data_IF_546133403114
#
_entry.id   IF_546133403114
#
_cell.length_a   1.000
_cell.length_b   1.000
_cell.length_c   1.000
_cell.angle_alpha   90.00
_cell.angle_beta   90.00
_cell.angle_gamma   90.00
#
_symmetry.space_group_name_H-M   'P 1'
#
loop_
_entity.id
_entity.type
_entity.pdbx_description
1 polymer ?
#
# COMPACT_ATOMS: atom_id res chain seq x y z
N UNK A 1 20.29 -32.76 -0.29
CA UNK A 1 19.11 -31.41 0.13
C UNK A 1 18.69 -30.31 -1.08
N UNK A 2 17.39 -30.09 -1.09
CA UNK A 2 16.61 -29.83 -2.23
C UNK A 2 17.34 -28.74 -2.48
N UNK A 3 17.20 -28.36 -3.94
CA UNK A 3 17.70 -26.48 -4.42
C UNK A 3 16.29 -26.23 -4.52
N UNK A 4 16.49 -25.64 -4.18
CA UNK A 4 14.98 -24.11 -4.27
C UNK A 4 15.39 -23.19 -5.36
N UNK A 5 14.70 -22.75 -6.47
CA UNK A 5 14.90 -21.96 -7.78
C UNK A 5 15.85 -20.58 -7.14
N UNK A 6 16.45 -20.17 -7.78
CA UNK A 6 17.12 -18.96 -7.31
C UNK A 6 16.55 -17.53 -7.04
N UNK A 7 15.51 -17.05 -7.70
CA UNK A 7 14.54 -16.39 -7.93
C UNK A 7 13.82 -16.01 -6.09
N UNK A 8 13.74 -17.43 -5.93
CA UNK A 8 13.02 -17.70 -4.40
C UNK A 8 13.97 -17.47 -3.53
N UNK A 9 15.26 -18.10 -3.42
CA UNK A 9 16.00 -18.05 -2.22
C UNK A 9 16.70 -16.62 -2.13
N UNK A 10 16.58 -15.60 -3.66
CA UNK A 10 16.70 -14.04 -3.61
C UNK A 10 16.13 -12.93 -3.01
N UNK A 11 14.53 -13.51 -2.48
CA UNK A 11 13.54 -13.02 -2.05
C UNK A 11 13.62 -12.49 -0.54
N UNK A 12 12.96 -11.38 -0.11
CA UNK A 12 13.27 -11.31 1.22
C UNK A 12 11.56 -11.49 2.04
N UNK A 13 12.36 -11.87 2.78
CA UNK A 13 10.41 -12.29 3.75
C UNK A 13 9.98 -11.18 3.91
N UNK A 14 8.07 -10.58 3.87
CA UNK A 14 7.62 -9.17 4.14
C UNK A 14 7.90 -9.33 5.60
N UNK A 15 8.95 -8.08 6.17
CA UNK A 15 9.08 -7.62 7.63
C UNK A 15 7.69 -7.53 8.11
N UNK A 16 6.82 -7.11 7.31
CA UNK A 16 5.09 -6.19 8.39
C UNK A 16 4.80 -7.68 8.61
N UNK A 17 5.13 -9.18 7.28
CA UNK A 17 4.70 -10.60 8.29
C UNK A 17 5.42 -11.45 9.49
N UNK A 18 6.74 -10.82 9.33
CA UNK A 18 7.53 -11.38 10.24
C UNK A 18 6.94 -10.84 11.45
N UNK A 19 6.56 -9.36 11.65
CA UNK A 19 6.62 -8.69 12.95
C UNK A 19 5.12 -9.26 12.82
N UNK A 20 4.00 -9.21 12.35
CA UNK A 20 3.02 -9.80 12.84
C UNK A 20 2.72 -11.46 13.23
N UNK A 21 3.91 -12.45 12.84
CA UNK A 21 3.86 -13.51 13.13
C UNK A 21 4.46 -13.69 14.48
N UNK A 22 5.40 -12.94 14.64
CA UNK A 22 6.17 -12.74 15.71
C UNK A 22 5.30 -12.32 17.09
N UNK A 23 4.71 -11.17 16.62
CA UNK A 23 3.59 -10.91 17.52
C UNK A 23 2.49 -11.84 18.18
N UNK A 24 1.77 -12.76 17.01
CA UNK A 24 0.89 -13.16 17.24
C UNK A 24 1.37 -14.90 18.56
N UNK A 25 2.92 -14.77 18.21
CA UNK A 25 3.84 -15.82 19.11
C UNK A 25 3.82 -15.62 20.75
N UNK A 26 4.08 -14.02 20.62
CA UNK A 26 4.24 -13.75 22.08
C UNK A 26 3.20 -13.84 22.97
N UNK A 27 1.63 -12.99 22.03
CA UNK A 27 0.51 -13.37 22.53
C UNK A 27 0.14 -14.50 23.05
N UNK A 28 0.30 -15.82 22.18
CA UNK A 28 -0.01 -17.12 22.35
C UNK A 28 0.96 -17.46 24.21
N UNK A 29 1.67 -16.43 24.24
CA UNK A 29 2.85 -16.77 25.66
C UNK A 29 2.53 -16.39 26.21
N UNK A 30 1.08 -15.90 26.50
CA UNK A 30 0.83 -15.10 27.49
C UNK A 30 1.61 -13.29 27.78
N UNK A 31 2.28 -12.86 26.37
CA UNK A 31 2.60 -11.63 26.73
C UNK A 31 1.58 -10.62 25.74
N UNK A 32 1.27 -9.02 26.75
CA UNK A 32 0.19 -8.03 26.53
C UNK A 32 0.82 -7.32 25.02
N UNK A 33 0.50 -7.86 24.02
CA UNK A 33 1.71 -7.01 22.74
C UNK A 33 0.47 -6.28 22.34
N UNK A 34 0.47 -5.25 22.28
CA UNK A 34 -0.38 -4.06 21.33
C UNK A 34 0.27 -4.49 19.91
N UNK A 35 -0.19 -4.67 19.09
CA UNK A 35 0.60 -4.62 17.49
C UNK A 35 0.28 -3.50 16.20
N UNK A 36 1.20 -2.34 16.04
CA UNK A 36 0.73 -1.62 15.14
C UNK A 36 1.76 -1.80 14.08
N UNK A 37 1.36 -3.08 13.74
CA UNK A 37 2.58 -3.49 12.33
C UNK A 37 1.71 -3.84 11.40
N UNK A 38 0.52 -4.33 11.52
CA UNK A 38 -0.38 -4.49 10.12
C UNK A 38 -1.00 -3.24 9.49
N UNK A 39 -1.18 -3.69 8.09
CA UNK A 39 -2.13 -2.55 7.47
C UNK A 39 -3.25 -3.42 7.07
N UNK A 40 -3.80 -3.46 7.93
CA UNK A 40 -5.38 -3.74 7.65
C UNK A 40 -6.15 -2.80 9.13
N UNK A 41 -7.52 -2.82 7.88
CA UNK A 41 -8.55 -1.58 9.11
C UNK A 41 -8.98 -2.86 9.80
N UNK A 42 -9.62 -1.59 11.39
CA UNK A 42 -9.61 -2.73 12.20
C UNK A 42 -11.36 -2.77 12.54
N UNK A 43 -12.15 -2.20 11.84
CA UNK A 43 -13.39 -2.24 11.55
C UNK A 43 -13.94 -3.17 10.65
N UNK A 44 -15.33 -3.71 10.53
CA UNK A 44 -15.93 -4.70 10.07
C UNK A 44 -16.71 -4.56 8.74
N UNK A 45 -16.22 -5.32 7.49
CA UNK A 45 -17.17 -5.12 6.33
C UNK A 45 -18.48 -4.61 6.29
N UNK A 46 -18.87 -3.89 5.96
CA UNK A 46 -20.31 -2.97 6.02
C UNK A 46 -21.17 -3.71 5.97
N UNK A 47 -22.36 -4.07 6.55
CA UNK A 47 -23.52 -4.97 6.44
C UNK A 47 -24.12 -5.13 4.87
N UNK A 48 -24.48 -4.53 3.99
CA UNK A 48 -24.95 -4.41 2.88
C UNK A 48 -23.96 -4.90 1.83
N UNK A 49 -22.26 -4.61 2.12
CA UNK A 49 -21.20 -5.71 1.40
C UNK A 49 -21.59 -7.10 1.66
N UNK A 50 -21.90 -7.90 3.05
CA UNK A 50 -21.95 -9.18 3.23
C UNK A 50 -23.49 -9.76 2.39
N UNK A 51 -24.38 -8.59 3.16
CA UNK A 51 -25.41 -9.37 1.73
C UNK A 51 -25.73 -9.67 0.75
N UNK A 52 -24.82 -8.71 -0.23
CA UNK A 52 -24.55 -8.76 -1.46
C UNK A 52 -23.76 -10.08 -1.66
N UNK A 53 -22.64 -10.60 -0.91
CA UNK A 53 -22.45 -11.52 -0.69
C UNK A 53 -23.17 -13.06 -0.51
N UNK A 54 -23.76 -12.90 1.06
CA UNK A 54 -25.00 -13.77 0.96
C UNK A 54 -25.59 -14.23 -0.11
N UNK A 55 -26.36 -12.89 -0.95
CA UNK A 55 -27.24 -13.35 -1.81
C UNK A 55 -26.81 -13.71 -3.17
N UNK A 56 -25.08 -13.70 -3.45
CA UNK A 56 -24.46 -14.13 -4.33
C UNK A 56 -24.16 -15.53 -3.96
N UNK A 57 -23.98 -16.02 -2.95
CA UNK A 57 -23.89 -18.01 -2.41
C UNK A 57 -25.82 -18.52 -2.79
N UNK A 58 -26.70 -17.68 -2.60
CA UNK A 58 -27.99 -17.95 -2.79
C UNK A 58 -28.64 -18.02 -4.47
N UNK A 59 -27.96 -17.42 -5.34
CA UNK A 59 -28.10 -17.29 -6.46
C UNK A 59 -27.20 -18.34 -7.18
N UNK A 60 -26.35 -18.72 -6.40
CA UNK A 60 -25.55 -19.98 -6.65
C UNK A 60 -24.35 -19.70 -8.00
N UNK A 61 -23.52 -18.17 -7.39
CA UNK A 61 -22.32 -17.81 -7.86
C UNK A 61 -20.90 -18.53 -7.67
N UNK A 62 -21.00 -20.28 -8.09
CA UNK A 62 -19.89 -21.67 -7.88
C UNK A 62 -19.21 -21.43 -8.66
N UNK A 63 -19.39 -21.65 -9.74
CA UNK A 63 -18.60 -21.56 -11.05
C UNK A 63 -18.00 -21.06 -11.63
N UNK A 64 -16.78 -21.34 -12.81
CA UNK A 64 -15.86 -20.76 -13.32
C UNK A 64 -16.17 -19.16 -13.91
N UNK A 65 -15.69 -17.99 -13.58
CA UNK A 65 -16.13 -16.93 -14.18
C UNK A 65 -15.01 -16.42 -15.13
N UNK A 66 -15.10 -15.44 -15.58
CA UNK A 66 -14.04 -14.51 -16.64
C UNK A 66 -13.11 -14.49 -16.01
N UNK A 67 -11.80 -14.80 -16.67
CA UNK A 67 -10.52 -14.23 -16.21
C UNK A 67 -10.62 -12.88 -15.89
N UNK A 68 -10.97 -11.63 -16.69
CA UNK A 68 -11.12 -10.38 -16.32
C UNK A 68 -11.92 -9.75 -15.47
N UNK A 69 -12.80 -10.82 -14.40
CA UNK A 69 -13.91 -10.75 -13.51
C UNK A 69 -15.41 -10.85 -14.58
N UNK A 70 -16.31 -10.77 -13.86
CA UNK A 70 -17.77 -10.19 -14.68
C UNK A 70 -17.86 -9.00 -15.27
N UNK A 71 -18.73 -9.22 -16.02
CA UNK A 71 -19.01 -7.94 -16.99
C UNK A 71 -19.52 -6.73 -16.46
N UNK A 72 -20.68 -7.08 -15.33
CA UNK A 72 -21.15 -5.96 -14.68
C UNK A 72 -20.23 -5.65 -13.27
N UNK A 73 -19.23 -6.61 -12.85
CA UNK A 73 -18.65 -5.86 -12.05
C UNK A 73 -17.33 -4.89 -12.45
N UNK A 74 -17.25 -4.89 -13.85
CA UNK A 74 -15.91 -4.32 -14.84
C UNK A 74 -17.27 -2.97 -15.18
N UNK A 75 -18.28 -3.18 -15.48
CA UNK A 75 -18.98 -1.95 -15.59
C UNK A 75 -18.96 -0.93 -14.55
N UNK A 76 -19.34 -1.73 -13.26
CA UNK A 76 -19.24 -1.06 -11.99
C UNK A 76 -17.96 -0.10 -11.67
N UNK A 77 -17.16 -1.05 -12.10
CA UNK A 77 -15.81 -0.67 -11.33
C UNK A 77 -15.35 0.94 -12.67
N UNK A 78 -15.50 0.54 -13.97
CA UNK A 78 -15.44 1.98 -15.07
C UNK A 78 -16.23 3.31 -14.81
N UNK A 79 -17.09 2.41 -13.70
CA UNK A 79 -18.40 4.17 -13.20
C UNK A 79 -18.08 4.11 -11.85
N UNK A 80 -17.54 3.77 -11.33
CA UNK A 80 -16.30 4.13 -9.68
C UNK A 80 -15.54 5.21 -10.41
N UNK A 81 -14.79 4.82 -10.85
CA UNK A 81 -13.51 5.54 -11.69
C UNK A 81 -14.12 7.11 -12.36
N UNK A 82 -15.32 6.90 -13.17
CA UNK A 82 -15.43 8.22 -13.57
C UNK A 82 -16.40 8.76 -12.54
N UNK A 83 -16.98 8.28 -11.51
CA UNK A 83 -17.69 9.17 -10.62
C UNK A 83 -16.71 10.08 -9.48
N UNK A 84 -15.89 8.90 -8.66
CA UNK A 84 -14.45 9.13 -7.99
C UNK A 84 -13.46 10.11 -8.58
N UNK A 85 -12.96 9.11 -9.70
CA UNK A 85 -11.99 10.04 -10.48
C UNK A 85 -11.94 10.70 -11.10
N UNK A 86 -12.82 10.90 -12.13
CA UNK A 86 -13.17 11.13 -13.38
C UNK A 86 -12.60 10.29 -14.62
N UNK A 87 -12.29 9.78 -14.45
CA UNK A 87 -11.30 8.60 -15.16
C UNK A 87 -12.44 7.61 -16.21
N UNK A 88 -12.10 8.04 -17.78
CA UNK A 88 -13.25 7.60 -18.61
C UNK A 88 -12.80 6.07 -19.24
N UNK A 89 -12.69 4.73 -18.32
CA UNK A 89 -12.37 3.53 -18.37
C UNK A 89 -13.39 2.99 -19.52
N UNK A 90 -13.08 2.04 -20.71
CA UNK A 90 -14.20 1.47 -20.73
C UNK A 90 -14.35 -0.49 -19.68
N UNK A 91 -14.91 -1.02 -20.23
CA UNK A 91 -15.64 -2.03 -19.33
C UNK A 91 -13.92 -3.27 -19.43
N UNK A 92 -13.82 -2.91 -20.64
CA UNK A 92 -12.58 -4.12 -21.82
C UNK A 92 -10.97 -3.13 -21.22
N UNK A 93 -10.94 -2.23 -20.36
CA UNK A 93 -10.16 -1.75 -19.90
C UNK A 93 -9.56 -2.25 -18.75
N UNK A 94 -10.78 -2.96 -17.79
CA UNK A 94 -11.00 -3.26 -16.13
C UNK A 94 -10.46 -4.83 -16.22
N UNK A 95 -9.41 -4.78 -15.14
CA UNK A 95 -9.15 -6.25 -14.90
C UNK A 95 -9.36 -6.63 -13.28
N UNK A 96 -10.00 -7.57 -12.97
CA UNK A 96 -10.20 -7.50 -11.19
C UNK A 96 -9.06 -8.82 -11.04
N UNK A 97 -8.53 -8.53 -9.99
CA UNK A 97 -7.74 -10.00 -9.66
C UNK A 97 -7.85 -10.25 -7.89
N UNK A 98 -7.28 -10.95 -7.60
CA UNK A 98 -7.44 -11.64 -6.66
C UNK A 98 -6.85 -10.78 -5.25
N UNK A 99 -7.03 -9.68 -4.99
CA UNK A 99 -6.31 -8.08 -4.39
C UNK A 99 -5.77 -7.80 -5.40
N UNK A 100 -5.31 -6.13 -4.69
CA UNK A 100 -4.26 -5.30 -5.95
C UNK A 100 -2.77 -6.41 -6.11
N UNK A 101 -2.65 -6.52 -5.10
CA UNK A 101 -0.94 -7.71 -4.61
C UNK A 101 -0.69 -8.03 -6.26
N UNK A 102 -2.32 -8.71 -6.55
CA UNK A 102 -2.02 -9.70 -7.95
C UNK A 102 -2.13 -8.92 -9.38
N UNK A 103 -2.59 -7.78 -8.78
CA UNK A 103 -3.06 -6.57 -9.76
C UNK A 103 -1.75 -6.59 -10.42
N UNK A 104 -0.64 -5.95 -9.51
CA UNK A 104 0.38 -5.08 -9.43
C UNK A 104 1.72 -6.29 -10.22
N UNK A 105 1.47 -7.32 -9.71
CA UNK A 105 2.34 -8.36 -10.26
C UNK A 105 2.16 -8.60 -11.58
N UNK A 106 0.80 -9.15 -12.24
CA UNK A 106 0.64 -9.30 -13.45
C UNK A 106 1.06 -8.13 -14.05
N UNK A 107 0.56 -6.78 -14.13
CA UNK A 107 1.49 -6.04 -14.46
C UNK A 107 2.76 -5.42 -14.43
N UNK A 108 3.54 -5.98 -13.42
CA UNK A 108 4.71 -5.69 -13.77
C UNK A 108 5.21 -7.40 -14.61
N UNK A 109 5.05 -8.34 -14.83
CA UNK A 109 4.79 -9.64 -16.05
C UNK A 109 4.41 -9.07 -16.79
N UNK A 110 4.01 -8.20 -16.91
CA UNK A 110 3.17 -7.82 -18.65
C UNK A 110 3.96 -6.85 -18.72
N UNK A 111 4.74 -5.93 -18.29
CA UNK A 111 5.69 -4.84 -18.49
C UNK A 111 7.00 -4.79 -18.58
N UNK A 112 7.52 -5.50 -17.57
CA UNK A 112 9.10 -5.59 -17.26
C UNK A 112 9.49 -6.47 -17.48
N UNK A 113 11.07 -6.82 -18.63
CA UNK A 113 11.33 -7.51 -19.19
C UNK A 113 12.60 -8.09 -18.01
N UNK A 114 13.70 -9.09 -18.12
CA UNK A 114 14.83 -9.00 -17.67
C UNK A 114 16.00 -7.84 -17.95
N UNK A 115 16.39 -7.19 -16.92
CA UNK A 115 17.32 -6.01 -17.08
C UNK A 115 16.25 -5.10 -17.02
N UNK A 116 15.55 -4.51 -17.56
CA UNK A 116 14.82 -3.35 -17.46
C UNK A 116 14.20 -2.98 -15.93
N UNK A 117 14.04 -1.69 -15.92
CA UNK A 117 14.30 -0.72 -14.75
C UNK A 117 13.20 -0.05 -14.45
N UNK A 118 12.55 -0.75 -12.93
CA UNK A 118 11.62 -0.26 -12.43
C UNK A 118 11.62 1.30 -11.45
N UNK A 119 11.32 2.11 -11.76
CA UNK A 119 11.68 3.50 -10.82
C UNK A 119 11.05 3.19 -9.34
N UNK A 120 10.94 2.91 -8.18
CA UNK A 120 10.70 3.02 -7.33
C UNK A 120 11.05 4.15 -6.03
N UNK A 121 10.12 5.41 -5.82
CA UNK A 121 10.14 6.30 -5.04
C UNK A 121 9.94 5.81 -3.58
N UNK A 122 11.02 5.67 -2.89
CA UNK A 122 11.31 5.81 -1.37
C UNK A 122 10.95 6.56 -0.52
N UNK A 123 10.16 6.42 0.55
CA UNK A 123 9.62 5.27 1.56
C UNK A 123 8.51 4.89 0.34
N UNK A 124 8.85 3.08 0.17
CA UNK A 124 7.63 2.36 -0.54
C UNK A 124 6.97 1.14 -0.34
N UNK A 125 5.67 0.52 -0.30
CA UNK A 125 5.20 -0.71 -0.06
C UNK A 125 6.58 -1.68 -0.42
N UNK A 126 6.38 -2.48 0.78
CA UNK A 126 7.87 -3.56 0.75
C UNK A 126 7.40 -4.81 -0.52
N UNK A 127 6.83 -5.16 -1.03
CA UNK A 127 6.22 -5.66 -1.87
C UNK A 127 6.51 -5.23 -3.29
N UNK A 128 6.78 -4.07 -3.58
CA UNK A 128 7.23 -3.30 -4.86
C UNK A 128 8.29 -4.01 -5.68
N UNK A 129 9.76 -3.88 -4.69
CA UNK A 129 10.82 -4.34 -5.24
C UNK A 129 10.78 -5.33 -5.12
N UNK A 130 10.17 -6.24 -4.46
CA UNK A 130 10.27 -8.16 -4.57
C UNK A 130 9.41 -8.60 -5.70
N UNK A 131 8.27 -7.54 -6.37
CA UNK A 131 7.72 -8.30 -7.55
C UNK A 131 8.45 -7.79 -8.72
N UNK A 132 9.29 -7.08 -8.79
CA UNK A 132 9.92 -5.94 -9.40
C UNK A 132 11.52 -7.54 -10.20
N UNK A 133 12.02 -7.48 -8.84
CA UNK A 133 13.34 -8.63 -8.82
C UNK A 133 12.40 -9.89 -9.28
N UNK A 134 11.08 -10.16 -8.90
CA UNK A 134 10.69 -11.71 -8.92
C UNK A 134 10.38 -11.56 -11.08
N UNK A 135 10.19 -10.39 -11.16
CA UNK A 135 9.79 -10.72 -13.17
C UNK A 135 11.47 -10.28 -13.74
N UNK A 136 12.60 -10.01 -12.88
CA UNK A 136 14.08 -9.75 -13.28
C UNK A 136 14.38 -8.58 -13.47
N UNK A 137 13.50 -7.95 -13.15
CA UNK A 137 13.44 -5.93 -13.43
C UNK A 137 14.64 -6.00 -12.52
N UNK A 138 14.85 -4.42 -12.73
CA UNK A 138 16.24 -3.95 -11.49
C UNK A 138 15.76 -2.94 -10.65
N UNK A 139 15.06 -2.69 -9.42
CA UNK A 139 14.16 -1.60 -9.01
C UNK A 139 15.32 -0.50 -8.72
N UNK A 140 15.45 0.90 -9.28
CA UNK A 140 15.92 1.63 -9.31
C UNK A 140 15.34 2.60 -8.06
N UNK A 141 15.49 2.46 -6.79
CA UNK A 141 15.10 3.22 -5.48
C UNK A 141 15.21 4.90 -6.07
N UNK A 142 14.71 5.80 -5.59
CA UNK A 142 14.74 6.91 -5.55
C UNK A 142 14.28 7.41 -4.16
N UNK A 143 15.61 7.67 -3.29
CA UNK A 143 15.16 7.88 -1.45
C UNK A 143 14.53 9.55 -1.82
N UNK A 144 13.96 9.43 -1.10
CA UNK A 144 13.12 10.93 -0.60
C UNK A 144 13.43 11.27 1.19
N UNK A 145 13.00 12.20 1.72
CA UNK A 145 13.10 12.45 3.12
C UNK A 145 11.92 13.19 3.78
N UNK A 146 11.99 13.00 4.81
CA UNK A 146 10.69 13.69 5.74
C UNK A 146 10.60 15.14 5.70
N UNK A 147 12.07 16.18 5.17
CA UNK A 147 12.31 17.67 5.01
C UNK A 147 11.43 17.86 3.63
N UNK A 148 11.00 16.49 2.83
CA UNK A 148 10.42 17.12 1.50
C UNK A 148 8.96 16.27 1.68
N UNK A 149 8.76 15.89 3.02
CA UNK A 149 7.44 14.90 2.95
C UNK A 149 7.12 13.61 2.17
N UNK A 150 8.60 13.16 2.27
CA UNK A 150 8.61 11.88 1.51
C UNK A 150 8.24 12.04 -0.06
N UNK A 151 8.24 12.92 -0.91
CA UNK A 151 8.07 13.04 -2.41
C UNK A 151 8.95 13.37 -3.10
N UNK A 152 8.96 12.26 -4.23
CA UNK A 152 10.08 13.12 -5.09
C UNK A 152 9.36 14.54 -6.13
N UNK A 153 10.82 14.73 -6.48
CA UNK A 153 10.45 15.89 -7.18
C UNK A 153 10.54 15.47 -9.10
N UNK A 154 10.48 16.29 -9.70
CA UNK A 154 10.35 16.18 -11.30
C UNK A 154 12.12 16.12 -11.72
N UNK A 155 13.05 16.74 -11.13
CA UNK A 155 14.06 16.74 -11.37
C UNK A 155 14.66 15.22 -10.44
N UNK A 156 14.47 14.86 -9.80
CA UNK A 156 15.19 13.62 -8.90
C UNK A 156 14.60 12.66 -10.24
N UNK A 157 12.89 12.87 -10.85
CA UNK A 157 12.67 11.74 -11.39
C UNK A 157 13.12 11.18 -12.88
N UNK A 158 13.43 12.91 -13.50
CA UNK A 158 13.96 12.90 -14.75
C UNK A 158 15.69 12.71 -14.73
N UNK A 159 16.09 12.90 -13.75
CA UNK A 159 17.58 13.03 -13.47
C UNK A 159 17.58 10.75 -13.33
N UNK A 160 16.98 10.16 -13.16
CA UNK A 160 16.27 8.76 -12.72
C UNK A 160 16.45 7.94 -14.14
N UNK A 161 15.85 8.36 -15.25
CA UNK A 161 15.48 8.38 -16.16
C UNK A 161 16.58 7.50 -17.07
N UNK A 162 16.69 6.44 -17.77
CA UNK A 162 17.73 6.02 -18.50
C UNK A 162 16.87 5.34 -19.55
N UNK A 163 17.85 4.70 -20.42
CA UNK A 163 17.58 3.64 -21.73
C UNK A 163 17.33 2.79 -21.09
N UNK A 164 17.05 1.93 -20.14
CA UNK A 164 16.32 1.30 -19.92
C UNK A 164 15.34 0.99 -18.75
N UNK A 165 14.68 2.19 -18.34
CA UNK A 165 13.69 2.25 -17.65
C UNK A 165 12.45 2.45 -18.23
N UNK A 166 11.81 1.44 -17.83
CA UNK A 166 10.48 1.17 -18.85
C UNK A 166 8.99 1.18 -17.63
N UNK A 167 9.29 1.64 -16.54
CA UNK A 167 8.33 1.88 -15.35
C UNK A 167 8.09 2.56 -14.25
N UNK A 168 7.40 3.59 -13.47
CA UNK A 168 7.45 4.01 -12.21
C UNK A 168 6.40 3.45 -11.70
N UNK A 169 6.51 2.99 -10.69
CA UNK A 169 5.54 2.27 -9.30
C UNK A 169 5.89 3.40 -8.17
N UNK A 170 4.18 3.77 -7.53
CA UNK A 170 4.47 4.35 -6.66
C UNK A 170 2.96 4.55 -6.13
N UNK A 171 2.58 4.74 -4.86
CA UNK A 171 1.34 4.46 -4.43
C UNK A 171 0.92 6.32 -3.86
N UNK A 172 -0.16 6.19 -4.03
CA UNK A 172 -0.94 7.65 -3.60
C UNK A 172 -2.62 7.74 -2.70
N UNK A 173 -2.75 7.82 -2.18
CA UNK A 173 -2.33 8.22 -0.59
C UNK A 173 -0.74 7.22 -0.62
N UNK A 174 0.40 7.53 -0.05
CA UNK A 174 1.55 6.29 0.21
C UNK A 174 1.39 5.29 1.37
N UNK A 175 1.59 4.33 1.29
CA UNK A 175 2.15 3.45 2.77
C UNK A 175 3.85 3.07 2.66
N UNK A 176 4.74 3.73 3.07
CA UNK A 176 4.51 3.62 4.90
C UNK A 176 3.74 5.26 5.22
N UNK A 177 4.11 6.52 4.50
CA UNK A 177 4.13 7.46 5.19
C UNK A 177 2.92 8.10 5.21
N UNK A 178 1.75 7.53 4.58
CA UNK A 178 0.28 8.82 4.69
C UNK A 178 0.32 10.15 4.00
N UNK A 179 1.63 9.98 2.92
CA UNK A 179 1.78 11.40 2.08
C UNK A 179 0.92 11.15 1.30
N UNK A 180 0.33 12.12 0.43
CA UNK A 180 -0.64 12.39 -0.35
C UNK A 180 -0.03 13.32 -1.52
N UNK A 181 0.22 13.37 -2.32
CA UNK A 181 0.66 14.24 -3.81
C UNK A 181 -0.53 15.31 -4.21
N UNK A 182 -0.23 16.59 -4.04
CA UNK A 182 -1.16 17.40 -4.78
C UNK A 182 -1.20 17.22 -6.54
N UNK A 183 -1.84 17.94 -7.04
CA UNK A 183 -2.90 18.13 -8.06
C UNK A 183 -1.82 18.58 -8.66
N UNK A 184 -0.89 19.46 -8.48
CA UNK A 184 0.03 20.23 -9.46
C UNK A 184 1.65 18.96 -9.05
N UNK A 185 1.52 18.84 -8.09
CA UNK A 185 3.11 18.00 -8.26
C UNK A 185 3.09 16.80 -8.74
N UNK A 186 1.53 16.48 -8.68
CA UNK A 186 1.57 14.84 -9.78
C UNK A 186 1.50 15.25 -11.06
N UNK A 187 0.75 16.53 -11.38
CA UNK A 187 1.07 17.52 -12.64
C UNK A 187 2.97 17.59 -13.39
N UNK A 188 3.22 17.69 -12.31
CA UNK A 188 4.83 18.29 -13.13
C UNK A 188 5.33 16.89 -12.87
N UNK A 189 4.99 16.02 -12.09
CA UNK A 189 5.55 14.58 -12.40
C UNK A 189 5.24 14.07 -13.70
N UNK A 190 3.58 14.18 -14.13
CA UNK A 190 3.02 14.24 -15.65
C UNK A 190 4.06 14.46 -16.71
N UNK A 191 4.84 15.61 -16.67
CA UNK A 191 5.21 15.77 -17.92
C UNK A 191 6.15 15.60 -17.97
N UNK A 192 7.06 15.08 -16.71
CA UNK A 192 8.32 14.41 -17.00
C UNK A 192 8.10 12.80 -17.86
N UNK A 193 6.92 12.69 -17.26
CA UNK A 193 6.53 11.16 -17.85
C UNK A 193 6.18 11.49 -19.34
N UNK A 194 5.58 12.09 -19.86
CA UNK A 194 4.83 12.64 -21.01
C UNK A 194 5.84 12.64 -21.97
N UNK A 195 7.29 13.24 -21.85
CA UNK A 195 8.10 13.79 -22.49
C UNK A 195 9.10 12.42 -22.64
N UNK A 196 8.54 11.09 -21.87
CA UNK A 196 9.36 10.13 -22.09
C UNK A 196 9.19 8.96 -22.85
N UNK A 197 9.91 8.31 -23.80
CA UNK A 197 8.97 7.24 -24.82
C UNK A 197 9.29 6.12 -24.03
N UNK A 198 8.05 5.15 -23.81
CA UNK A 198 8.39 3.55 -23.65
C UNK A 198 8.23 4.04 -22.34
N UNK A 199 7.94 5.04 -21.45
CA UNK A 199 7.99 4.94 -19.78
C UNK A 199 6.33 4.82 -19.37
N UNK A 200 6.30 3.97 -18.83
CA UNK A 200 4.46 3.78 -17.98
C UNK A 200 4.42 3.99 -16.42
N UNK A 201 3.62 4.29 -15.77
CA UNK A 201 3.25 4.65 -14.36
C UNK A 201 2.20 3.44 -13.95
N UNK A 202 2.56 2.95 -13.13
CA UNK A 202 2.06 1.97 -11.88
C UNK A 202 1.64 3.27 -10.98
N UNK A 203 0.16 3.54 -11.01
CA UNK A 203 -0.47 4.37 -9.77
C UNK A 203 -0.88 3.45 -8.67
N UNK A 204 -0.28 3.25 -8.02
CA UNK A 204 -1.73 2.32 -6.84
C UNK A 204 -1.94 3.31 -5.94
N UNK A 205 -3.78 3.49 -5.82
CA UNK A 205 -3.90 4.32 -5.34
C UNK A 205 -5.34 3.46 -4.62
N UNK A 206 -4.69 2.34 -3.55
CA UNK A 206 -5.65 1.59 -2.64
C UNK A 206 -6.28 2.06 -1.58
N UNK A 207 -5.43 3.44 -1.38
CA UNK A 207 -5.56 3.89 -0.39
C UNK A 207 -7.07 5.85 -0.61
N UNK A 208 -7.45 5.54 -1.98
CA UNK A 208 -8.23 6.94 -2.33
C UNK A 208 -8.94 7.37 -1.33
N UNK A 209 -9.57 6.78 -0.78
CA UNK A 209 -10.95 7.35 -0.06
C UNK A 209 -10.48 7.69 1.52
N UNK A 210 -9.24 6.86 2.02
CA UNK A 210 -8.54 7.35 2.89
C UNK A 210 -7.91 8.32 3.02
N UNK A 211 -8.57 9.79 2.65
CA UNK A 211 -7.71 10.93 2.50
C UNK A 211 -8.16 11.94 3.47
N UNK A 212 -7.37 12.91 4.18
CA UNK A 212 -7.85 13.20 5.15
C UNK A 212 -8.25 15.32 4.86
N UNK A 213 -7.03 15.52 4.19
CA UNK A 213 -7.06 16.79 3.83
C UNK A 213 -7.40 17.18 2.20
N UNK A 214 -7.70 16.43 1.63
CA UNK A 214 -8.75 16.69 -0.29
C UNK A 214 -8.51 15.54 -0.14
N UNK A 215 -9.62 15.41 -1.50
CA UNK A 215 -9.52 13.79 -2.15
C UNK A 215 -8.45 14.09 -2.75
N UNK A 216 -8.27 12.63 -2.36
CA UNK A 216 -6.58 11.75 -3.65
C UNK A 216 -6.89 12.28 -5.15
N UNK A 217 -5.84 12.25 -5.52
CA UNK A 217 -5.75 12.57 -6.84
C UNK A 217 -4.78 11.52 -7.94
N UNK A 218 -5.87 11.03 -8.62
CA UNK A 218 -5.67 10.01 -9.24
C UNK A 218 -4.43 11.21 -10.41
N UNK A 219 -3.06 9.97 -10.77
CA UNK A 219 -2.11 10.06 -11.34
C UNK A 219 -2.99 10.12 -13.42
N UNK A 220 -3.66 9.26 -13.44
CA UNK A 220 -4.43 8.87 -14.85
C UNK A 220 -5.28 10.16 -15.23
N UNK A 221 -5.61 11.16 -14.61
CA UNK A 221 -6.68 12.65 -14.39
C UNK A 221 -5.94 13.42 -15.89
N UNK A 222 -4.54 13.33 -16.11
CA UNK A 222 -3.41 14.26 -16.85
C UNK A 222 -3.58 13.67 -18.27
N UNK A 223 -4.28 13.95 -19.21
CA UNK A 223 -4.49 13.53 -20.51
C UNK A 223 -3.52 13.24 -20.75
N UNK A 224 -2.30 13.66 -21.16
CA UNK A 224 -0.64 13.91 -21.60
C UNK A 224 -0.14 12.57 -20.92
N UNK A 225 -1.05 11.87 -19.89
CA UNK A 225 -0.31 10.47 -19.49
C UNK A 225 -1.59 9.30 -19.36
N UNK A 226 -2.43 9.67 -19.49
CA UNK A 226 -3.45 8.44 -19.35
C UNK A 226 -3.54 7.24 -20.24
N UNK A 227 -3.08 7.39 -21.57
CA UNK A 227 -2.39 6.14 -21.83
C UNK A 227 -1.26 5.16 -22.25
N UNK A 228 -0.52 6.19 -20.52
CA UNK A 228 0.83 5.72 -20.24
C UNK A 228 0.82 5.20 -18.42
N UNK A 229 -0.71 5.75 -18.01
CA UNK A 229 -1.00 5.48 -16.37
C UNK A 229 -2.08 4.10 -16.35
N UNK A 230 -1.62 3.10 -15.12
CA UNK A 230 -2.53 2.23 -15.26
C UNK A 230 -2.84 2.08 -13.33
N UNK A 231 -3.74 2.91 -13.06
CA UNK A 231 -4.48 2.70 -11.71
C UNK A 231 -4.95 1.10 -11.28
N UNK A 232 -4.10 0.96 -10.57
CA UNK A 232 -4.52 -0.10 -9.23
C UNK A 232 -4.98 0.47 -8.29
N UNK A 233 -6.09 -0.35 -7.87
CA UNK A 233 -7.33 0.00 -6.84
C UNK A 233 -7.62 -1.27 -6.25
N UNK A 234 -8.36 -1.11 -5.56
CA UNK A 234 -9.38 -2.12 -4.79
C UNK A 234 -10.31 -2.10 -3.06
N UNK A 235 -11.07 -3.08 -2.76
CA UNK A 235 -11.98 -2.66 -1.62
C UNK A 235 -11.06 -2.90 -0.71
N UNK A 236 -9.69 -3.26 -0.52
CA UNK A 236 -9.50 -3.97 1.12
C UNK A 236 -9.32 -3.15 1.72
N UNK A 237 -9.41 -1.73 1.42
CA UNK A 237 -8.92 -0.47 2.85
C UNK A 237 -9.97 0.17 3.25
N UNK A 238 -10.67 0.63 2.07
CA UNK A 238 -11.92 1.53 2.15
C UNK A 238 -12.70 0.89 2.76
N UNK A 239 -12.91 -0.16 2.15
CA UNK A 239 -14.41 -1.13 2.68
C UNK A 239 -14.07 -2.50 3.87
N UNK A 240 -13.06 -1.90 4.45
CA UNK A 240 -12.61 -3.01 5.36
C UNK A 240 -12.74 -4.45 5.16
N UNK A 241 -12.11 -5.15 3.54
CA UNK A 241 -12.26 -6.30 2.59
C UNK A 241 -10.89 -6.90 2.95
N UNK A 242 -9.85 -6.83 3.36
CA UNK A 242 -9.08 -7.41 3.08
C UNK A 242 -8.81 -8.77 2.91
N UNK A 243 -9.98 -9.58 3.89
CA UNK A 243 -9.97 -11.01 3.59
C UNK A 243 -10.57 -11.45 2.16
N UNK A 244 -11.02 -10.35 1.71
CA UNK A 244 -11.73 -10.88 0.36
C UNK A 244 -10.96 -11.07 -0.83
N UNK A 245 -10.19 -10.86 -0.80
CA UNK A 245 -9.13 -10.41 -2.07
C UNK A 245 -10.09 -10.26 -3.22
N UNK A 246 -10.06 -8.87 -3.40
CA UNK A 246 -10.46 -8.42 -4.47
C UNK A 246 -9.83 -7.09 -4.67
N UNK A 247 -8.95 -7.20 -5.96
CA UNK A 247 -8.35 -5.28 -6.57
C UNK A 247 -8.72 -5.21 -7.88
N UNK A 248 -8.84 -4.12 -8.75
CA UNK A 248 -8.68 -4.08 -10.39
C UNK A 248 -7.95 -3.10 -10.42
N UNK A 249 -7.92 -3.26 -11.85
CA UNK A 249 -6.87 -2.21 -12.59
C UNK A 249 -8.13 -1.65 -13.48
N UNK A 250 -7.52 -0.17 -13.96
CA UNK A 250 -7.81 0.54 -15.08
C UNK A 250 -6.79 0.92 -15.95
N UNK A 251 -6.37 0.16 -17.14
CA UNK A 251 -5.65 0.39 -17.61
C UNK A 251 -5.66 0.36 -19.63
N UNK A 252 -4.44 0.80 -20.42
CA UNK A 252 -5.36 0.54 -22.15
C UNK A 252 -4.74 -0.81 -21.84
N UNK A 253 -6.21 -0.72 -23.22
CA UNK A 253 -6.68 -2.01 -23.26
C UNK A 253 -5.63 -3.60 -24.06
N UNK A 254 -4.24 -3.01 -24.40
CA UNK A 254 -3.44 -3.97 -24.58
C UNK A 254 -2.97 -4.59 -23.07
N UNK A 255 -2.61 -3.28 -22.16
CA UNK A 255 -1.93 -3.92 -21.34
C UNK A 255 -2.89 -5.05 -20.20
N UNK A 256 -4.28 -4.23 -20.39
CA UNK A 256 -5.29 -5.17 -19.84
C UNK A 256 -5.50 -6.62 -20.23
N UNK A 257 -5.48 -6.27 -21.61
CA UNK A 257 -5.62 -8.33 -22.30
C UNK A 257 -3.96 -8.99 -21.93
N UNK A 258 -2.28 -8.50 -21.54
CA UNK A 258 -1.59 -8.67 -21.22
C UNK A 258 -1.96 -9.36 -19.72
N UNK A 259 -2.43 -9.03 -18.71
CA UNK A 259 -2.45 -9.24 -17.47
C UNK A 259 -3.88 -10.31 -17.60
N UNK A 260 -4.88 -10.08 -18.39
CA UNK A 260 -5.77 -11.43 -18.50
C UNK A 260 -4.84 -12.44 -18.73
N UNK A 261 -3.97 -12.35 -19.46
CA UNK A 261 -3.35 -13.76 -20.26
C UNK A 261 -2.46 -14.11 -18.81
N UNK A 262 -1.72 -13.41 -18.41
CA UNK A 262 -1.22 -13.82 -17.47
C UNK A 262 -2.33 -14.54 -16.03
N UNK A 263 -3.02 -13.98 -15.51
CA UNK A 263 -3.97 -13.90 -14.66
C UNK A 263 -4.33 -15.16 -15.31
N UNK A 264 -5.31 -15.65 -16.30
CA UNK A 264 -5.68 -16.73 -16.30
C UNK A 264 -4.53 -18.05 -16.32
N UNK A 265 -3.19 -17.91 -16.76
CA UNK A 265 -2.19 -19.17 -16.11
C UNK A 265 -1.62 -19.34 -14.87
N UNK A 266 -2.18 -18.31 -14.19
CA UNK A 266 -2.20 -18.41 -12.16
C UNK A 266 -3.02 -19.17 -11.37
N UNK A 267 -3.99 -18.02 -12.09
CA UNK A 267 -5.38 -18.13 -10.79
C UNK A 267 -6.58 -18.19 -11.49
N UNK A 268 -6.89 -18.07 -12.85
CA UNK A 268 -8.23 -17.59 -13.22
C UNK A 268 -8.91 -16.64 -12.76
N UNK A 269 -9.93 -16.32 -12.62
CA UNK A 269 -10.86 -15.29 -12.10
C UNK A 269 -11.05 -15.27 -10.88
N UNK A 270 -10.85 -13.75 -10.11
CA UNK A 270 -11.35 -13.93 -8.54
C UNK A 270 -12.49 -14.73 -8.30
N UNK A 271 -12.52 -14.84 -6.95
CA UNK A 271 -13.71 -15.61 -6.61
C UNK A 271 -15.02 -14.80 -6.62
N UNK A 272 -16.17 -15.78 -7.32
CA UNK A 272 -16.97 -15.26 -7.81
C UNK A 272 -17.90 -14.28 -6.56
N UNK A 273 -18.30 -15.50 -5.32
CA UNK A 273 -19.27 -14.35 -4.30
C UNK A 273 -17.92 -12.93 -3.64
N UNK A 274 -16.94 -13.01 -3.84
CA UNK A 274 -16.07 -11.98 -3.61
C UNK A 274 -16.10 -10.43 -3.93
N UNK A 275 -16.48 -11.19 -5.78
CA UNK A 275 -17.05 -10.16 -6.78
C UNK A 275 -18.36 -9.56 -6.59
N UNK A 276 -18.94 -9.70 -5.50
CA UNK A 276 -20.74 -10.04 -5.96
C UNK A 276 -20.81 -9.05 -5.05
N UNK A 277 -19.80 -9.46 -3.53
CA UNK A 277 -19.81 -8.47 -2.24
C UNK A 277 -18.88 -7.09 -3.13
N UNK A 278 -17.88 -6.97 -3.80
CA UNK A 278 -17.23 -6.20 -4.28
C UNK A 278 -17.68 -5.17 -5.21
N UNK A 279 -18.92 -5.68 -6.02
CA UNK A 279 -19.83 -5.01 -6.73
C UNK A 279 -20.39 -3.77 -5.93
N UNK A 280 -21.06 -4.57 -4.90
CA UNK A 280 -21.97 -3.58 -4.31
C UNK A 280 -21.04 -2.50 -3.63
N UNK A 281 -19.65 -2.96 -3.02
CA UNK A 281 -18.74 -2.04 -2.37
C UNK A 281 -17.96 -0.72 -3.69
N UNK A 282 -18.07 -0.94 -4.53
CA UNK A 282 -17.74 0.06 -5.46
C UNK A 282 -18.67 1.06 -6.04
N UNK A 283 -20.25 0.46 -6.34
CA UNK A 283 -21.41 1.09 -6.63
C UNK A 283 -21.58 1.66 -5.23
N UNK A 284 -21.46 1.08 -4.20
CA UNK A 284 -21.89 2.43 -2.91
C UNK A 284 -21.93 4.07 -3.07
N UNK A 285 -22.38 4.68 -2.46
CA UNK A 285 -22.11 5.84 -2.49
C UNK A 285 -20.65 6.10 -1.04
N UNK A 286 -19.48 6.76 -1.50
CA UNK A 286 -18.53 6.88 -0.57
C UNK A 286 -18.59 7.80 0.86
N UNK A 287 -20.22 8.03 0.87
CA UNK A 287 -20.63 8.89 1.95
C UNK A 287 -20.73 7.56 2.95
N UNK A 288 -21.18 5.94 2.34
CA UNK A 288 -21.56 4.88 3.50
C UNK A 288 -19.99 4.44 4.11
N UNK A 289 -19.02 4.87 3.61
CA UNK A 289 -18.09 4.32 4.64
C UNK A 289 -17.59 5.31 5.56
N UNK A 290 -18.02 6.77 5.36
CA UNK A 290 -17.49 8.20 6.23
C UNK A 290 -16.87 8.21 7.08
N UNK A 291 -18.06 7.18 8.24
CA UNK A 291 -17.48 6.95 9.52
C UNK A 291 -15.91 6.42 9.56
N UNK A 292 -15.70 5.40 8.93
CA UNK A 292 -14.39 5.16 9.14
C UNK A 292 -13.21 6.02 8.61
N UNK A 293 -13.02 7.00 7.41
CA UNK A 293 -12.34 7.87 7.44
C UNK A 293 -12.07 8.53 8.34
N UNK A 294 -13.94 9.36 8.86
CA UNK A 294 -13.43 9.79 10.11
C UNK A 294 -12.80 10.02 11.22
N UNK A 295 -13.11 8.53 11.82
CA UNK A 295 -11.82 7.49 12.48
C UNK A 295 -10.95 7.60 12.70
N UNK A 296 -10.55 6.85 11.48
CA UNK A 296 -8.81 7.31 11.32
C UNK A 296 -8.22 8.46 11.00
N UNK A 297 -8.76 9.71 10.73
CA UNK A 297 -8.80 11.24 10.62
C UNK A 297 -8.00 11.21 12.24
N UNK A 298 -9.35 11.39 12.80
CA UNK A 298 -9.38 11.44 14.54
C UNK A 298 -7.91 10.39 14.98
N UNK A 299 -8.06 9.28 14.77
CA UNK A 299 -6.84 8.28 15.24
C UNK A 299 -5.53 9.12 14.37
N UNK A 300 -5.36 9.59 13.44
CA UNK A 300 -4.36 10.20 13.23
C UNK A 300 -3.95 11.57 13.85
N UNK A 301 -4.78 12.40 14.38
CA UNK A 301 -4.53 13.46 14.89
C UNK A 301 -3.93 13.15 16.45
N UNK A 302 -4.93 11.88 16.69
CA UNK A 302 -4.49 11.52 18.25
C UNK A 302 -3.22 11.27 18.32
N UNK A 303 -2.78 10.28 17.12
CA UNK A 303 -1.43 9.59 16.94
C UNK A 303 -0.31 10.61 16.86
N UNK A 304 -0.31 11.25 15.89
CA UNK A 304 0.44 12.52 15.36
C UNK A 304 0.90 13.50 16.81
N UNK A 305 -0.50 13.98 17.56
CA UNK A 305 -0.76 14.97 18.84
C UNK A 305 0.64 13.97 19.66
N UNK A 306 0.09 12.47 19.95
CA UNK A 306 1.04 11.83 21.23
C UNK A 306 2.81 11.86 20.77
N UNK A 307 2.73 11.69 19.82
CA UNK A 307 4.06 11.43 18.85
C UNK A 307 5.24 12.14 18.89
N UNK A 308 4.45 13.66 18.58
CA UNK A 308 5.12 14.96 18.77
C UNK A 308 5.63 15.16 20.17
N UNK A 309 4.90 14.81 21.15
CA UNK A 309 5.35 15.11 22.64
C UNK A 309 6.98 14.26 23.11
N UNK A 310 7.30 13.27 22.34
CA UNK A 310 8.71 11.51 22.71
C UNK A 310 9.72 12.82 21.60
N UNK A 311 10.94 13.22 22.92
CA UNK A 311 12.06 14.02 22.51
C UNK A 311 12.78 13.53 21.21
N UNK A 312 13.13 13.51 20.29
CA UNK A 312 14.13 13.04 18.95
C UNK A 312 13.51 12.52 18.29
N UNK A 313 12.00 12.54 17.78
CA UNK A 313 11.19 12.22 17.16
C UNK A 313 11.18 13.22 16.12
N UNK A 314 10.87 13.41 14.82
CA UNK A 314 10.46 13.90 13.97
C UNK A 314 9.40 13.15 13.59
N UNK A 315 8.28 13.63 13.30
CA UNK A 315 7.16 13.58 12.82
C UNK A 315 6.41 13.43 11.29
N UNK A 316 6.56 13.32 10.41
CA UNK A 316 5.47 14.36 9.47
C UNK A 316 3.84 14.40 9.36
N UNK A 317 2.84 14.94 8.69
CA UNK A 317 1.68 14.81 9.28
C UNK A 317 0.99 14.36 8.40
N UNK A 318 0.30 12.89 8.28
CA UNK A 318 -0.15 11.97 7.11
C UNK A 318 -1.23 12.79 6.60
N UNK A 319 -1.46 12.69 5.24
CA UNK A 319 -2.58 12.89 4.43
C UNK A 319 -4.06 12.18 4.48
N UNK A 320 -3.45 10.75 4.26
CA UNK A 320 -4.35 9.64 4.07
C UNK A 320 -3.36 8.57 4.67
N UNK A 321 -4.09 7.31 3.98
CA UNK A 321 -3.95 5.77 4.66
C UNK A 321 -4.01 5.82 6.33
N UNK A 322 -3.43 4.67 7.21
CA UNK A 322 -3.43 4.76 8.54
C UNK A 322 -2.20 4.73 9.01
N UNK A 323 -0.96 5.26 8.51
CA UNK A 323 0.37 5.07 8.72
C UNK A 323 0.68 6.49 9.06
N UNK A 324 1.76 6.87 10.33
CA UNK A 324 2.59 7.58 10.49
C UNK A 324 4.25 6.69 10.40
N UNK A 325 4.91 8.01 9.99
CA UNK A 325 6.41 7.22 9.71
C UNK A 325 7.52 7.73 9.97
N UNK A 326 7.67 8.01 11.19
CA UNK A 326 8.45 8.71 11.92
C UNK A 326 9.96 8.40 12.25
N UNK A 327 11.12 9.50 11.52
CA UNK A 327 12.06 9.48 11.68
C UNK A 327 12.67 8.99 13.04
N UNK A 328 13.47 8.15 13.14
CA UNK A 328 14.12 8.13 14.62
C UNK A 328 15.47 8.10 14.69
N UNK A 329 16.26 8.22 13.82
CA UNK A 329 17.71 8.38 13.72
C UNK A 329 18.36 9.14 15.37
N UNK A 330 17.82 9.66 15.74
CA UNK A 330 18.41 10.45 16.76
C UNK A 330 18.55 9.17 17.96
N UNK A 331 18.08 8.21 18.22
CA UNK A 331 18.08 7.29 18.73
C UNK A 331 19.21 6.52 18.57
N UNK A 332 20.21 6.38 17.39
CA UNK A 332 21.16 5.56 16.64
C UNK A 332 22.15 5.83 17.68
N UNK A 333 22.99 4.15 17.71
CA UNK A 333 24.13 4.87 19.18
C UNK A 333 23.57 4.49 20.40
N UNK A 334 22.44 4.96 21.35
CA UNK A 334 21.93 4.90 22.42
C UNK A 334 21.73 3.36 22.92
N UNK A 335 21.34 3.37 23.99
CA UNK A 335 22.04 1.64 25.28
C UNK A 335 20.78 2.20 25.73
N UNK A 336 20.26 0.74 26.12
CA UNK A 336 19.67 0.73 27.73
C UNK A 336 20.41 -1.06 27.61
N UNK A 337 20.56 -0.89 29.19
CA UNK A 337 21.37 -2.23 29.58
C UNK A 337 22.79 -2.74 28.38
N UNK A 338 22.71 -3.78 28.43
CA UNK A 338 23.62 -4.04 26.73
C UNK A 338 22.72 -4.11 25.70
N UNK A 339 21.73 -3.82 25.26
CA UNK A 339 20.64 -3.40 24.28
C UNK A 339 21.38 -2.38 23.58
N UNK A 340 21.68 -2.40 22.27
CA UNK A 340 21.95 -0.67 21.35
C UNK A 340 21.20 -0.84 20.40
N UNK A 341 20.91 0.68 20.10
CA UNK A 341 20.35 0.78 18.67
C UNK A 341 20.98 1.08 18.02
N UNK A 342 21.10 0.25 16.62
CA UNK A 342 22.13 0.61 15.53
C UNK A 342 21.85 0.99 14.46
N UNK A 343 20.10 0.67 14.25
CA UNK A 343 19.32 1.18 13.51
C UNK A 343 17.70 0.71 13.65
N UNK A 344 17.01 1.04 12.44
CA UNK A 344 15.37 1.34 12.45
C UNK A 344 15.41 -0.62 12.99
N UNK A 345 15.70 -1.50 12.66
CA UNK A 345 15.19 -3.09 12.69
C UNK A 345 15.64 -3.17 14.23
N UNK A 346 17.20 -2.53 15.00
CA UNK A 346 17.28 -2.73 16.65
C UNK A 346 16.04 -2.31 17.50
N UNK A 347 15.59 -0.81 17.03
CA UNK A 347 14.83 -0.24 17.84
C UNK A 347 13.26 -0.89 17.48
N UNK A 348 13.02 -1.50 16.90
CA UNK A 348 11.57 -2.08 16.26
C UNK A 348 11.71 -2.66 17.22
N UNK A 349 12.93 -4.20 17.22
CA UNK A 349 12.85 -5.14 18.52
C UNK A 349 12.58 -4.49 19.58
N UNK A 350 13.45 -3.60 20.24
CA UNK A 350 13.52 -3.03 21.27
C UNK A 350 12.35 -2.42 21.64
N UNK A 351 11.75 -2.15 20.88
CA UNK A 351 10.12 -1.72 21.58
C UNK A 351 8.92 -2.85 21.43
N UNK A 352 9.46 -3.89 20.74
CA UNK A 352 9.02 -5.51 20.82
C UNK A 352 9.45 -6.20 22.26
N UNK A 353 10.03 -5.64 22.60
CA UNK A 353 10.68 -6.48 23.96
C UNK A 353 10.71 -5.59 25.12
N UNK A 354 10.75 -3.95 25.61
CA UNK A 354 10.48 -3.22 26.35
C UNK A 354 9.29 -2.87 26.54
N UNK A 355 8.58 -2.57 25.08
CA UNK A 355 7.40 -1.72 25.17
C UNK A 355 6.25 -2.49 25.32
N UNK A 356 6.55 -3.75 24.39
CA UNK A 356 5.48 -5.06 24.15
C UNK A 356 4.52 -3.79 23.52
N UNK A 357 5.04 -3.53 22.11
CA UNK A 357 4.64 -3.10 20.87
C UNK A 357 4.78 -3.07 19.87
N UNK A 358 4.82 -3.76 18.99
CA UNK A 358 5.01 -4.47 17.39
C UNK A 358 4.35 -3.32 16.49
N UNK A 359 6.01 -2.99 15.83
CA UNK A 359 5.99 -1.88 15.11
C UNK A 359 6.91 -2.43 13.24
N UNK A 360 6.97 -1.78 12.09
CA UNK A 360 7.63 -2.22 11.29
C UNK A 360 8.98 -1.58 11.12
N UNK A 361 10.03 -1.79 10.73
CA UNK A 361 11.32 -1.15 10.57
C UNK A 361 11.45 -0.62 9.39
N UNK A 362 11.35 0.96 9.19
CA UNK A 362 11.31 1.65 7.84
C UNK A 362 12.62 1.10 7.15
N UNK A 363 13.55 0.25 7.33
CA UNK A 363 14.84 -0.45 6.48
C UNK A 363 13.31 -1.32 5.14
N UNK A 364 12.67 -1.87 5.71
CA UNK A 364 12.03 -3.04 4.71
C UNK A 364 11.32 -1.86 3.73
N UNK A 365 10.76 -0.33 4.01
CA UNK A 365 10.00 0.32 2.95
C UNK A 365 11.37 1.11 2.60
N UNK A 366 12.40 0.92 2.71
CA UNK A 366 13.14 1.55 1.90
C UNK A 366 14.11 2.92 2.32
N UNK A 367 14.04 3.23 3.39
CA UNK A 367 13.91 4.18 4.79
C UNK A 367 14.76 3.56 6.22
N UNK A 368 16.24 3.98 5.82
CA UNK A 368 16.68 2.74 7.11
C UNK A 368 16.76 4.07 8.06
N UNK A 369 16.19 5.53 8.45
CA UNK A 369 16.23 6.33 9.51
C UNK A 369 14.40 5.97 10.37
N UNK A 370 14.05 5.20 9.52
CA UNK A 370 12.21 5.76 9.97
C UNK A 370 12.15 4.43 10.74
N UNK A 371 10.47 4.36 11.17
CA UNK A 371 9.97 3.54 11.49
C UNK A 371 8.26 3.34 10.80
N UNK A 372 7.96 2.65 10.57
CA UNK A 372 6.07 2.22 10.52
C UNK A 372 5.14 2.29 11.39
N UNK A 373 4.17 2.57 11.88
CA UNK A 373 3.19 2.41 12.82
C UNK A 373 1.89 2.37 12.04
N UNK A 374 1.25 1.82 12.35
CA UNK A 374 -0.43 1.67 11.90
C UNK A 374 -1.20 2.45 13.17
N UNK A 375 -2.11 3.32 12.86
CA UNK A 375 -2.64 3.56 13.63
C UNK A 375 -4.33 3.31 13.60
N UNK A 376 -4.68 1.99 12.37
CA UNK A 376 -5.92 1.15 12.49
C UNK A 376 -6.21 -0.02 13.83
N UNK A 377 -6.07 0.74 14.70
CA UNK A 377 -6.36 0.38 16.48
C UNK A 377 -7.69 1.54 16.71
N UNK A 378 -8.01 0.48 18.01
CA UNK A 378 -8.64 1.99 19.21
C UNK A 378 -7.62 2.32 19.07
N UNK A 379 -8.67 3.67 19.92
CA UNK A 379 -7.69 4.86 20.37
C UNK A 379 -7.41 4.78 21.97
N UNK A 380 -7.83 3.48 22.18
CA UNK A 380 -7.68 3.65 24.12
C UNK A 380 -6.06 2.47 23.39
N UNK A 381 -5.82 1.61 22.68
CA UNK A 381 -4.98 1.02 22.39
C UNK A 381 -3.72 1.79 21.71
N UNK A 382 -4.04 2.97 21.42
CA UNK A 382 -3.33 3.38 20.74
C UNK A 382 -2.12 4.35 21.57
N UNK A 383 -3.40 5.16 22.39
CA UNK A 383 -2.78 5.98 23.80
C UNK A 383 -1.86 5.04 24.48
N UNK A 384 -2.38 3.61 24.65
CA UNK A 384 -1.78 2.87 25.59
C UNK A 384 0.19 2.80 24.43
N UNK A 385 0.19 2.04 23.45
CA UNK A 385 1.24 1.73 23.02
C UNK A 385 1.86 2.99 22.81
N UNK A 386 1.21 4.10 22.39
CA UNK A 386 2.59 5.28 22.48
C UNK A 386 3.16 5.49 23.71
N UNK A 387 2.19 5.49 25.20
CA UNK A 387 2.99 5.71 25.97
C UNK A 387 3.49 4.64 26.59
N UNK A 388 3.81 3.16 25.75
CA UNK A 388 4.61 2.17 26.40
C UNK A 388 6.03 2.37 25.39
N UNK A 389 5.52 3.50 23.85
CA UNK A 389 7.04 3.50 23.40
C UNK A 389 7.50 4.52 23.90
N UNK A 390 6.81 5.71 24.71
CA UNK A 390 7.45 6.88 25.43
C UNK A 390 8.77 6.27 26.29
N UNK A 391 7.87 5.81 27.21
CA UNK A 391 8.67 5.24 29.00
C UNK A 391 9.61 4.15 28.02
N UNK A 392 9.90 3.48 26.98
CA UNK A 392 10.69 3.17 26.45
C UNK A 392 11.88 3.54 25.99
N UNK A 393 11.63 4.66 25.12
CA UNK A 393 12.58 5.14 24.73
C UNK A 393 13.34 6.20 25.66
N UNK A 394 12.36 6.83 26.42
CA UNK A 394 13.38 7.28 28.20
C UNK A 394 14.23 6.95 28.36
N UNK A 395 14.22 5.21 28.58
CA UNK A 395 15.53 4.73 28.81
C UNK A 395 16.86 4.63 28.23
N UNK A 396 16.90 4.88 26.70
CA UNK A 396 17.65 4.96 25.72
C UNK A 396 18.76 6.25 26.16
N UNK A 397 20.11 5.75 26.46
CA UNK A 397 21.09 7.21 26.98
C UNK A 397 22.04 7.32 25.91
#
# INVERSE_FOLDING_TARGET
>A
MIKIAQRVSDMSESATLAMAAKSRQLKAEGKDIISLSLGEPDFKTPEFIKEAAKEGIDQNYSTYMPVPGYEDMRIAIANKFQRDNGLKYQPNQIVVSTGAKQSLINLILSLVNPGDEVIVPAPYWVTYVEQVRMAGGIPIELPTSIENDFKISPAQLKAALGPKSKLMLFSNPCNPTGTSYTKSELSALADVVADTEDFYVISDEIYEHISFAHKAESFAQFDNVFDKTITVNGVSKAFAMTGWRIGYIGAPVEIANACIKIQGQYTSGAASISQRAAKAAVEADPEEIRFMVDAFKKRRDLVVGLLKEIEGLKINNPEGAFYVFPDISSFFGKTNGDFKVNNATDLSLYLLSEALVAIVTGEAFGDPNCIRISYAASEAELIEAISRIKRALEKLK
#
